data_IF_382243710125
#
_entry.id   IF_382243710125
#
_cell.length_a   1.000
_cell.length_b   1.000
_cell.length_c   1.000
_cell.angle_alpha   90.00
_cell.angle_beta   90.00
_cell.angle_gamma   90.00
#
_symmetry.space_group_name_H-M   'P 1'
#
loop_
_entity.id
_entity.type
_entity.pdbx_description
1 polymer ?
#
# COMPACT_ATOMS: atom_id res chain seq x y z
N UNK A 1 -11.92 20.92 -1.48
CA UNK A 1 -12.97 21.31 -2.96
C UNK A 1 -11.93 21.11 -4.44
N UNK A 2 -10.34 21.14 -4.16
CA UNK A 2 -9.62 21.60 -5.43
C UNK A 2 -9.44 19.58 -5.86
N UNK A 3 -9.30 19.29 -4.96
CA UNK A 3 -8.65 17.47 -4.87
C UNK A 3 -9.89 16.93 -5.70
N UNK A 4 -11.47 17.14 -5.54
CA UNK A 4 -12.25 16.48 -6.19
C UNK A 4 -12.91 16.59 -8.08
N UNK A 5 -12.23 17.91 -8.07
CA UNK A 5 -12.29 17.83 -10.22
C UNK A 5 -11.11 17.77 -10.68
N UNK A 6 -10.04 17.55 -9.60
CA UNK A 6 -8.50 18.43 -10.04
C UNK A 6 -7.90 17.36 -11.54
N UNK A 7 -8.00 15.92 -11.25
CA UNK A 7 -8.28 14.83 -11.73
C UNK A 7 -8.83 14.28 -13.21
N UNK A 8 -10.00 15.81 -13.59
CA UNK A 8 -10.96 15.93 -14.79
C UNK A 8 -10.20 16.95 -15.89
N UNK A 9 -9.39 17.29 -15.05
CA UNK A 9 -8.78 18.95 -15.34
C UNK A 9 -7.69 18.09 -16.69
N UNK A 10 -7.63 18.71 -17.90
CA UNK A 10 -6.49 18.69 -18.84
C UNK A 10 -5.83 19.92 -18.51
N UNK A 11 -4.28 19.90 -18.07
CA UNK A 11 -3.88 20.70 -17.76
C UNK A 11 -2.00 21.75 -18.39
N UNK A 12 -2.18 21.83 -18.96
CA UNK A 12 -0.63 22.38 -19.73
C UNK A 12 0.57 22.50 -18.63
N UNK A 13 1.57 22.16 -19.13
CA UNK A 13 2.98 22.39 -18.15
C UNK A 13 2.85 24.00 -17.87
N UNK A 14 2.54 24.82 -18.23
CA UNK A 14 2.43 26.20 -17.82
C UNK A 14 1.62 26.35 -16.37
N UNK A 15 0.56 26.29 -16.80
CA UNK A 15 -0.52 25.80 -15.59
C UNK A 15 -0.04 24.97 -14.44
N UNK A 16 0.53 23.53 -14.80
CA UNK A 16 1.18 22.86 -13.37
C UNK A 16 2.45 23.52 -12.87
N UNK A 17 2.89 24.36 -13.73
CA UNK A 17 4.30 25.42 -13.45
C UNK A 17 3.59 26.38 -12.39
N UNK A 18 2.51 27.09 -12.46
CA UNK A 18 2.27 27.68 -11.46
C UNK A 18 1.68 27.33 -10.60
N UNK A 19 1.24 25.83 -10.26
CA UNK A 19 0.68 25.43 -9.50
C UNK A 19 2.17 25.01 -8.34
N UNK A 20 2.66 24.68 -8.83
CA UNK A 20 4.41 24.15 -7.95
C UNK A 20 4.59 25.42 -7.36
N UNK A 21 4.25 27.17 -7.90
CA UNK A 21 4.74 28.10 -7.52
C UNK A 21 3.82 27.83 -6.19
N UNK A 22 2.73 28.17 -6.16
CA UNK A 22 1.70 27.90 -4.98
C UNK A 22 1.94 26.90 -3.99
N UNK A 23 2.20 25.71 -4.16
CA UNK A 23 2.71 24.67 -3.67
C UNK A 23 4.37 24.77 -3.22
N UNK A 24 4.96 25.33 -3.67
CA UNK A 24 6.41 25.64 -2.65
C UNK A 24 6.07 27.30 -1.98
N UNK A 25 5.12 27.99 -2.04
CA UNK A 25 5.00 29.01 -1.06
C UNK A 25 3.83 28.35 -0.21
N UNK A 26 3.20 27.16 -0.19
CA UNK A 26 2.45 26.57 1.23
C UNK A 26 3.32 26.52 1.92
N UNK A 27 4.43 24.92 1.38
CA UNK A 27 5.36 24.11 1.66
C UNK A 27 6.46 25.36 2.45
N UNK A 28 6.74 26.56 2.27
CA UNK A 28 7.68 27.49 3.42
C UNK A 28 7.01 27.97 4.16
N UNK A 29 5.39 28.05 4.04
CA UNK A 29 4.55 28.62 5.41
C UNK A 29 4.43 27.58 6.30
N UNK A 30 4.61 25.91 6.27
CA UNK A 30 4.17 24.89 6.51
C UNK A 30 5.56 24.72 7.45
N UNK A 31 6.72 24.63 7.06
CA UNK A 31 8.11 24.70 7.30
C UNK A 31 8.63 25.44 7.96
N UNK A 32 8.06 27.16 7.78
CA UNK A 32 8.75 28.34 8.28
C UNK A 32 9.83 28.38 7.32
N UNK A 33 10.65 27.55 6.31
CA UNK A 33 11.76 28.31 5.63
C UNK A 33 11.85 29.47 4.64
N UNK A 34 12.68 29.56 4.40
CA UNK A 34 13.30 31.14 3.83
C UNK A 34 12.97 30.49 2.09
N UNK A 35 12.90 32.26 1.53
CA UNK A 35 12.98 31.97 -0.15
C UNK A 35 14.19 31.13 -0.65
N UNK A 36 15.01 30.79 -0.05
CA UNK A 36 15.97 30.54 -1.05
C UNK A 36 16.33 28.80 -0.09
N UNK A 37 15.19 28.32 0.50
CA UNK A 37 15.32 26.69 0.60
C UNK A 37 14.58 26.17 -0.91
N UNK A 38 15.65 25.05 -1.26
CA UNK A 38 15.09 24.70 -1.93
C UNK A 38 13.58 23.49 -1.64
N UNK A 39 13.05 23.71 -3.67
CA UNK A 39 11.85 23.31 -3.29
C UNK A 39 11.65 21.92 -3.05
N UNK A 40 12.31 20.78 -3.39
CA UNK A 40 12.86 19.90 -3.37
C UNK A 40 13.23 19.24 -2.10
N UNK A 41 14.37 19.99 -1.52
CA UNK A 41 14.51 19.67 0.43
C UNK A 41 13.11 19.91 0.83
N UNK A 42 12.19 20.80 0.80
CA UNK A 42 10.90 21.01 1.10
C UNK A 42 9.72 20.02 1.37
N UNK A 43 10.13 19.57 -0.16
CA UNK A 43 8.78 18.37 -0.84
C UNK A 43 9.12 16.74 -0.12
N UNK A 44 10.44 16.48 -0.06
CA UNK A 44 11.02 15.32 1.07
C UNK A 44 10.81 15.33 2.38
N UNK A 45 11.07 16.82 3.32
CA UNK A 45 10.93 16.81 4.74
C UNK A 45 8.87 16.75 4.80
N UNK A 46 8.28 17.18 3.39
CA UNK A 46 6.88 16.99 3.33
C UNK A 46 6.08 15.93 3.53
N UNK A 47 7.10 15.13 2.50
CA UNK A 47 6.52 13.76 1.84
C UNK A 47 5.91 14.22 0.60
N UNK A 48 5.45 15.36 0.14
CA UNK A 48 5.14 15.79 -1.00
C UNK A 48 5.73 15.61 -2.33
N UNK A 49 4.57 14.95 -2.96
CA UNK A 49 4.65 14.92 -4.37
C UNK A 49 4.65 16.55 -5.22
N UNK A 50 5.25 16.11 -6.04
CA UNK A 50 4.99 17.87 -7.53
C UNK A 50 3.68 18.07 -7.77
N UNK A 51 3.43 19.00 -8.27
CA UNK A 51 2.06 19.47 -8.76
C UNK A 51 1.78 18.40 -9.99
N UNK A 52 2.25 17.69 -10.77
CA UNK A 52 2.42 17.17 -11.94
C UNK A 52 2.17 15.57 -11.73
N UNK A 53 3.17 15.29 -10.81
CA UNK A 53 2.72 13.70 -10.15
C UNK A 53 1.60 13.33 -9.73
N UNK A 54 1.15 14.45 -8.65
CA UNK A 54 -0.48 14.60 -7.95
C UNK A 54 -1.31 15.25 -8.76
N UNK A 55 -1.12 15.69 -10.07
CA UNK A 55 -2.00 15.41 -11.05
C UNK A 55 -2.34 14.50 -11.64
N UNK A 56 -1.03 13.87 -12.34
CA UNK A 56 -1.38 11.99 -12.74
C UNK A 56 -2.23 10.95 -11.72
N UNK A 57 -1.64 11.16 -10.52
CA UNK A 57 -2.40 10.61 -9.38
C UNK A 57 -3.81 10.72 -9.36
N UNK A 58 -4.38 11.91 -9.41
CA UNK A 58 -5.64 12.55 -9.25
C UNK A 58 -6.39 12.07 -10.49
N UNK A 59 -5.85 12.24 -11.40
CA UNK A 59 -6.56 11.46 -12.94
C UNK A 59 -6.45 10.06 -12.93
N UNK A 60 -6.06 9.37 -12.42
CA UNK A 60 -5.70 7.72 -12.46
C UNK A 60 -6.61 7.01 -11.22
N UNK A 61 -6.69 8.24 -9.42
CA UNK A 61 -8.19 7.87 -8.86
C UNK A 61 -9.41 8.40 -9.35
N UNK A 62 -9.53 9.64 -10.30
CA UNK A 62 -10.76 9.56 -11.23
C UNK A 62 -11.38 8.61 -12.08
N UNK A 63 -9.78 8.00 -12.55
CA UNK A 63 -10.25 6.38 -13.69
C UNK A 63 -11.16 5.46 -13.06
N UNK A 64 -10.27 4.96 -11.61
CA UNK A 64 -10.51 3.84 -11.33
C UNK A 64 -11.54 4.09 -10.91
N UNK A 65 -12.19 5.14 -10.28
CA UNK A 65 -13.52 5.44 -9.40
C UNK A 65 -14.40 5.02 -10.72
N UNK A 66 -14.32 5.77 -12.10
CA UNK A 66 -15.26 5.17 -12.62
C UNK A 66 -15.22 3.80 -13.42
N UNK A 67 -14.14 3.09 -13.20
CA UNK A 67 -13.70 1.54 -13.28
C UNK A 67 -14.94 0.97 -12.32
N UNK A 68 -14.72 1.23 -11.03
CA UNK A 68 -15.37 0.89 -10.11
C UNK A 68 -16.78 0.84 -9.84
N UNK A 69 -17.78 2.45 -10.56
CA UNK A 69 -18.77 2.30 -10.67
C UNK A 69 -19.71 1.72 -11.56
N UNK A 70 -19.97 0.79 -11.82
CA UNK A 70 -20.60 -0.09 -12.97
C UNK A 70 -21.91 0.79 -13.61
N UNK A 71 -22.50 1.70 -12.77
CA UNK A 71 -23.28 2.56 -13.31
C UNK A 71 -23.12 3.92 -13.91
N UNK A 72 -22.09 4.00 -13.64
CA UNK A 72 -21.31 5.88 -14.02
C UNK A 72 -21.03 5.83 -15.58
N UNK A 73 -21.77 6.77 -16.05
CA UNK A 73 -22.53 6.99 -17.67
C UNK A 73 -20.74 6.96 -18.21
N UNK A 74 -19.59 6.84 -17.96
CA UNK A 74 -18.48 6.98 -18.23
C UNK A 74 -17.92 5.09 -18.38
N UNK A 75 -18.51 4.32 -17.81
CA UNK A 75 -18.06 3.03 -17.38
C UNK A 75 -17.42 2.01 -18.54
N UNK A 76 -18.72 2.56 -19.27
CA UNK A 76 -18.36 1.47 -21.06
C UNK A 76 -17.08 2.17 -21.54
N UNK A 77 -16.51 3.26 -20.93
CA UNK A 77 -15.23 3.82 -21.99
C UNK A 77 -14.41 3.76 -21.44
N UNK A 78 -13.91 2.51 -20.34
CA UNK A 78 -13.14 2.14 -19.31
C UNK A 78 -12.45 1.09 -20.51
N UNK A 79 -11.05 1.04 -20.65
CA UNK A 79 -10.33 0.35 -21.51
C UNK A 79 -10.78 0.33 -22.52
N UNK A 80 -11.83 1.30 -23.44
CA UNK A 80 -11.96 1.72 -25.05
C UNK A 80 -11.21 2.98 -25.28
N UNK A 81 -10.29 2.67 -25.84
CA UNK A 81 -9.32 3.44 -26.50
C UNK A 81 -10.48 4.20 -27.74
N UNK A 82 -10.75 5.51 -27.98
CA UNK A 82 -11.85 6.22 -28.50
C UNK A 82 -11.09 6.41 -30.06
N UNK A 83 -11.68 5.79 -30.87
CA UNK A 83 -10.23 5.61 -32.52
C UNK A 83 -10.98 7.05 -33.19
N UNK A 84 -10.86 7.98 -32.56
CA UNK A 84 -11.61 9.33 -32.63
C UNK A 84 -10.74 10.64 -33.01
N UNK A 85 -10.38 10.90 -34.56
CA UNK A 85 -9.81 11.74 -34.98
C UNK A 85 -9.84 13.12 -34.53
N UNK A 86 -11.13 13.10 -33.66
CA UNK A 86 -11.45 14.54 -32.38
C UNK A 86 -10.99 14.47 -31.51
N UNK A 87 -10.02 15.62 -31.14
CA UNK A 87 -8.97 15.64 -30.22
C UNK A 87 -9.38 16.52 -28.59
N UNK A 88 -10.48 16.11 -28.61
CA UNK A 88 -11.75 16.96 -27.41
C UNK A 88 -12.70 15.98 -26.54
N UNK A 89 -12.15 14.34 -26.31
CA UNK A 89 -13.06 13.84 -25.79
C UNK A 89 -12.21 12.84 -25.20
N UNK A 90 -12.26 12.86 -23.57
CA UNK A 90 -11.58 12.51 -22.26
C UNK A 90 -9.67 12.18 -22.40
N UNK A 91 -9.46 13.48 -22.85
CA UNK A 91 -8.07 13.50 -22.83
C UNK A 91 -6.96 12.42 -20.97
N UNK A 92 -8.30 13.04 -20.43
CA UNK A 92 -7.67 12.79 -18.86
C UNK A 92 -8.32 11.10 -18.83
N UNK A 93 -8.48 10.35 -19.21
CA UNK A 93 -8.77 9.11 -19.42
C UNK A 93 -7.74 8.41 -19.85
N UNK A 94 -7.58 9.27 -21.26
CA UNK A 94 -6.09 8.28 -22.11
C UNK A 94 -4.47 8.69 -20.95
N UNK A 95 -4.92 9.71 -20.69
CA UNK A 95 -3.39 10.86 -19.80
C UNK A 95 -3.44 9.29 -18.60
N UNK A 96 -4.61 9.13 -17.89
CA UNK A 96 -4.93 8.10 -16.71
C UNK A 96 -4.42 6.48 -17.41
N UNK A 97 -4.79 6.30 -18.24
CA UNK A 97 -4.49 5.15 -18.94
C UNK A 97 -3.24 4.77 -19.10
N UNK A 98 -2.53 5.65 -19.80
CA UNK A 98 -0.82 5.89 -20.04
C UNK A 98 -0.31 5.55 -18.87
N UNK A 99 -0.65 6.19 -18.00
CA UNK A 99 0.28 6.23 -16.30
C UNK A 99 0.24 5.11 -15.94
N UNK A 100 -0.98 4.39 -15.89
CA UNK A 100 -1.35 2.96 -15.86
C UNK A 100 0.00 2.30 -16.20
N UNK A 101 -0.59 2.11 -17.64
CA UNK A 101 0.26 1.36 -18.03
C UNK A 101 2.03 1.42 -18.17
N UNK A 102 2.36 2.89 -18.51
CA UNK A 102 3.97 2.88 -18.11
C UNK A 102 4.09 2.76 -16.76
N UNK A 103 3.50 2.55 -16.19
CA UNK A 103 3.42 1.56 -13.93
C UNK A 103 3.82 0.31 -14.70
N UNK A 104 3.32 -0.37 -15.81
CA UNK A 104 3.56 -2.08 -16.25
C UNK A 104 2.08 -2.87 -15.48
N UNK A 105 1.35 -1.66 -15.28
CA UNK A 105 -0.06 -2.50 -15.28
C UNK A 105 -0.82 -2.47 -16.62
N UNK A 106 -1.75 -3.28 -16.81
CA UNK A 106 -2.66 -3.81 -17.98
C UNK A 106 -3.69 -3.06 -17.61
N UNK A 107 -4.47 -2.51 -18.12
CA UNK A 107 -5.77 -2.09 -17.86
C UNK A 107 -7.10 -3.09 -17.76
N UNK A 108 -6.69 -4.39 -18.52
CA UNK A 108 -7.67 -5.74 -18.78
C UNK A 108 -7.09 -6.25 -16.96
N UNK A 109 -6.23 -5.63 -16.43
CA UNK A 109 -5.91 -6.12 -14.60
C UNK A 109 -6.95 -5.38 -13.93
N UNK A 110 -7.27 -4.38 -14.07
CA UNK A 110 -7.83 -3.62 -13.41
C UNK A 110 -9.25 -3.97 -12.71
N UNK A 111 -9.88 -4.44 -11.77
CA UNK A 111 -11.21 -4.86 -11.32
C UNK A 111 -12.65 -3.76 -11.30
N UNK A 112 -13.25 -4.24 -12.29
CA UNK A 112 -14.33 -3.88 -12.47
C UNK A 112 -15.43 -3.97 -10.93
N UNK A 113 -16.30 -2.91 -10.70
CA UNK A 113 -16.94 -3.04 -9.75
C UNK A 113 -15.95 -2.82 -8.40
N UNK A 114 -16.55 -2.80 -7.13
CA UNK A 114 -16.28 -2.86 -5.65
C UNK A 114 -15.63 -4.06 -5.22
N UNK A 115 -14.69 -4.36 -4.98
CA UNK A 115 -13.50 -5.16 -4.61
C UNK A 115 -14.50 -6.31 -3.20
N UNK A 116 -15.17 -5.27 -2.60
CA UNK A 116 -15.66 -6.35 -1.23
C UNK A 116 -16.86 -5.60 -1.26
N UNK A 117 -18.17 -7.45 -1.29
CA UNK A 117 -19.65 -7.19 -1.56
C UNK A 117 -20.34 -7.77 -0.10
N UNK A 118 -21.26 -7.03 0.42
CA UNK A 118 -21.97 -7.42 1.37
C UNK A 118 -22.70 -9.00 0.92
N UNK A 119 -22.22 -9.90 2.29
CA UNK A 119 -22.89 -11.06 1.96
C UNK A 119 -23.82 -11.51 2.57
N UNK A 120 -25.16 -11.44 2.41
CA UNK A 120 -26.10 -11.28 3.28
C UNK A 120 -27.13 -12.27 3.81
N UNK A 121 -27.22 -13.91 3.18
CA UNK A 121 -28.24 -14.95 3.98
C UNK A 121 -27.75 -16.25 4.15
N UNK A 122 -26.21 -15.85 4.55
CA UNK A 122 -25.77 -17.52 4.49
C UNK A 122 -24.43 -17.37 5.40
N UNK A 123 -24.70 -16.07 6.27
CA UNK A 123 -23.32 -15.57 6.61
C UNK A 123 -22.96 -16.25 7.94
N UNK A 124 -23.60 -16.79 8.47
CA UNK A 124 -22.57 -17.81 10.12
C UNK A 124 -22.33 -19.13 9.41
N UNK A 125 -22.47 -19.31 8.42
CA UNK A 125 -21.93 -20.96 7.43
C UNK A 125 -20.22 -20.42 6.97
N UNK A 126 -20.41 -19.39 6.43
CA UNK A 126 -19.33 -18.95 5.27
C UNK A 126 -18.86 -17.63 6.31
N UNK A 127 -18.94 -17.22 7.23
CA UNK A 127 -17.97 -15.86 7.66
C UNK A 127 -17.55 -15.73 9.13
N UNK A 128 -17.66 -17.16 9.86
CA UNK A 128 -17.40 -17.85 11.11
C UNK A 128 -15.81 -17.17 11.21
N UNK A 129 -15.57 -16.32 12.47
CA UNK A 129 -14.32 -16.27 12.40
C UNK A 129 -13.66 -16.22 13.85
N UNK A 130 -12.56 -17.30 14.01
CA UNK A 130 -11.83 -16.87 15.07
C UNK A 130 -10.80 -16.67 15.48
N UNK A 131 -10.54 -15.42 16.02
CA UNK A 131 -9.38 -14.69 15.71
C UNK A 131 -9.03 -15.00 17.66
N UNK A 132 -8.67 -15.54 18.30
CA UNK A 132 -8.84 -15.66 19.40
C UNK A 132 -7.09 -15.53 20.32
N UNK A 133 -6.40 -15.88 19.41
CA UNK A 133 -4.35 -15.82 19.50
C UNK A 133 -4.19 -14.23 18.74
N UNK A 134 -3.54 -13.38 19.59
CA UNK A 134 -2.63 -11.85 19.63
C UNK A 134 -1.41 -12.47 19.30
N UNK A 135 -0.69 -10.82 18.98
CA UNK A 135 0.90 -10.91 18.54
C UNK A 135 1.66 -11.57 18.96
N UNK A 136 0.61 -11.31 20.69
CA UNK A 136 1.80 -11.55 22.01
C UNK A 136 2.31 -13.06 21.64
N UNK A 137 1.62 -14.28 20.97
CA UNK A 137 2.34 -15.21 20.63
C UNK A 137 3.58 -15.47 20.00
N UNK A 138 3.87 -14.77 19.46
CA UNK A 138 5.03 -14.53 18.97
C UNK A 138 6.22 -14.89 19.64
N UNK A 139 5.99 -14.44 21.31
CA UNK A 139 6.96 -14.65 22.29
C UNK A 139 7.06 -15.96 23.19
N UNK A 140 6.19 -16.57 22.31
CA UNK A 140 5.93 -17.81 22.91
C UNK A 140 7.04 -18.78 22.79
N UNK A 141 7.07 -19.68 23.41
CA UNK A 141 8.22 -21.16 23.58
C UNK A 141 7.66 -21.86 22.24
N UNK A 142 8.68 -21.99 21.45
CA UNK A 142 8.66 -23.00 20.42
C UNK A 142 7.85 -24.06 20.14
N UNK A 143 7.20 -24.28 19.14
CA UNK A 143 5.74 -25.08 19.27
C UNK A 143 4.62 -24.44 19.48
N UNK A 144 4.16 -24.30 20.68
CA UNK A 144 3.52 -23.49 21.85
C UNK A 144 2.12 -22.79 20.71
N UNK A 145 3.09 -22.01 19.78
CA UNK A 145 1.91 -21.45 19.04
C UNK A 145 1.12 -22.24 17.52
N UNK A 146 1.87 -23.33 17.07
CA UNK A 146 1.26 -24.31 16.27
C UNK A 146 0.27 -25.27 16.88
N UNK A 147 0.83 -25.80 18.43
CA UNK A 147 0.24 -26.27 19.13
C UNK A 147 -1.30 -25.63 19.77
N UNK A 148 -1.13 -24.36 19.75
CA UNK A 148 -2.68 -23.63 19.96
C UNK A 148 -3.28 -23.28 18.69
N UNK A 149 -2.80 -23.04 17.42
CA UNK A 149 -3.55 -23.06 16.11
C UNK A 149 -3.83 -24.62 15.96
N UNK A 150 -3.50 -25.36 16.07
CA UNK A 150 -3.94 -26.84 15.77
C UNK A 150 -5.01 -27.38 16.62
N UNK A 151 -5.41 -26.94 18.08
CA UNK A 151 -6.37 -26.93 19.41
C UNK A 151 -7.46 -26.44 18.68
N UNK A 152 -7.40 -24.85 18.41
CA UNK A 152 -8.09 -24.76 17.90
C UNK A 152 -9.12 -25.01 16.23
N UNK A 153 -8.26 -25.62 15.84
CA UNK A 153 -8.32 -26.21 14.11
C UNK A 153 -9.46 -27.42 14.95
N UNK A 154 -9.24 -28.09 15.86
CA UNK A 154 -9.39 -29.18 15.88
C UNK A 154 -11.12 -29.23 16.90
N UNK A 155 -10.64 -27.60 17.37
CA UNK A 155 -12.18 -27.47 18.05
C UNK A 155 -13.14 -27.03 16.97
N UNK A 156 -12.82 -25.99 16.03
CA UNK A 156 -13.90 -25.97 15.02
C UNK A 156 -14.19 -26.85 13.51
N UNK A 157 -13.19 -27.87 13.65
CA UNK A 157 -13.35 -28.45 12.21
C UNK A 157 -13.82 -30.21 12.59
N UNK A 158 -14.40 -31.06 11.91
CA UNK A 158 -14.47 -32.01 11.49
C UNK A 158 -12.98 -32.73 11.24
N UNK A 159 -12.22 -33.91 11.58
CA UNK A 159 -11.66 -34.85 11.34
C UNK A 159 -11.07 -35.05 9.50
N UNK A 160 -12.22 -35.34 9.13
CA UNK A 160 -12.08 -35.14 7.10
C UNK A 160 -12.22 -33.42 6.86
N UNK A 161 -12.50 -32.49 7.71
CA UNK A 161 -12.36 -31.19 6.99
C UNK A 161 -11.22 -30.66 6.37
N UNK A 162 -11.11 -29.74 5.34
CA UNK A 162 -10.35 -29.52 4.65
C UNK A 162 -9.37 -28.12 5.57
N UNK A 163 -8.26 -27.79 5.87
CA UNK A 163 -7.51 -27.18 6.70
C UNK A 163 -6.50 -26.51 5.27
N UNK A 164 -6.87 -25.32 4.84
CA UNK A 164 -5.93 -24.63 4.23
C UNK A 164 -5.15 -23.17 4.88
N UNK A 165 -3.81 -23.52 4.84
CA UNK A 165 -3.06 -22.19 5.10
C UNK A 165 -2.67 -21.17 4.17
N UNK A 166 -3.28 -20.00 4.42
CA UNK A 166 -2.60 -18.88 2.98
C UNK A 166 -1.56 -17.98 3.53
N UNK A 167 -0.98 -17.74 2.44
CA UNK A 167 0.04 -16.11 3.10
C UNK A 167 0.01 -15.60 1.53
N UNK A 168 0.47 -14.53 1.59
CA UNK A 168 1.10 -13.69 0.86
C UNK A 168 2.19 -13.17 0.98
N UNK A 169 3.49 -13.05 -0.18
CA UNK A 169 4.87 -12.08 0.77
C UNK A 169 4.90 -11.41 -0.73
N UNK A 170 5.53 -9.71 -0.21
CA UNK A 170 5.89 -8.96 -1.30
C UNK A 170 7.44 -8.65 -1.02
N UNK A 171 8.31 -8.66 -1.87
CA UNK A 171 9.40 -8.10 -2.09
C UNK A 171 9.35 -6.79 -2.44
N UNK A 172 9.48 -5.70 -2.05
CA UNK A 172 9.80 -4.53 -2.55
C UNK A 172 10.64 -4.30 -3.90
N UNK A 173 10.37 -3.86 -5.21
CA UNK A 173 11.21 -3.69 -6.21
C UNK A 173 11.74 -4.77 -6.35
N UNK A 174 10.84 -6.18 -6.26
CA UNK A 174 11.22 -7.48 -7.23
C UNK A 174 10.33 -8.30 -7.38
N UNK A 175 9.27 -8.32 -6.62
CA UNK A 175 8.06 -9.32 -6.58
C UNK A 175 6.86 -9.17 -5.75
N UNK A 176 5.55 -9.95 -6.13
CA UNK A 176 4.51 -10.51 -4.91
C UNK A 176 3.88 -11.60 -5.49
N UNK A 177 4.83 -12.21 -4.25
CA UNK A 177 3.73 -14.36 -4.44
C UNK A 177 2.77 -14.58 -3.49
N UNK A 178 2.00 -15.55 -4.13
CA UNK A 178 1.19 -16.08 -2.84
C UNK A 178 1.41 -17.17 -2.76
N UNK A 179 0.75 -17.44 -1.78
CA UNK A 179 0.85 -19.04 -1.80
C UNK A 179 0.50 -20.07 -0.52
N UNK A 180 -0.26 -21.25 -1.18
CA UNK A 180 -1.62 -21.66 0.01
C UNK A 180 -0.77 -23.39 -0.21
N UNK A 181 -1.74 -23.70 1.46
CA UNK A 181 -1.19 -25.40 1.29
C UNK A 181 -2.76 -26.12 2.15
N UNK A 182 -2.70 -26.98 1.57
CA UNK A 182 -4.25 -27.57 1.32
C UNK A 182 -3.72 -29.04 2.60
N UNK A 183 -4.35 -29.28 3.60
CA UNK A 183 -4.13 -30.26 4.37
C UNK A 183 -6.21 -31.12 4.54
N UNK A 184 -5.51 -32.98 4.51
CA UNK A 184 -6.71 -33.17 4.57
C UNK A 184 -6.37 -34.36 5.91
N UNK A 185 -7.14 -34.40 6.89
CA UNK A 185 -6.84 -35.71 8.20
C UNK A 185 -5.21 -35.32 8.49
N UNK A 186 -4.25 -34.02 8.65
CA UNK A 186 -3.08 -34.19 8.88
C UNK A 186 -2.38 -34.27 7.64
N UNK A 187 -2.66 -34.57 6.16
CA UNK A 187 -1.60 -34.92 5.27
C UNK A 187 -1.81 -33.79 4.56
N UNK A 188 -0.35 -32.80 3.78
CA UNK A 188 -1.01 -31.83 2.83
C UNK A 188 -1.45 -32.84 1.51
N UNK A 189 -2.42 -32.11 0.91
CA UNK A 189 -2.95 -32.87 -0.18
C UNK A 189 -2.41 -32.18 -1.42
N UNK A 190 -2.36 -30.67 -1.67
CA UNK A 190 -2.19 -30.12 -2.65
C UNK A 190 -1.47 -28.51 -1.36
N UNK A 191 -0.17 -27.85 -2.87
CA UNK A 191 0.60 -27.24 -2.66
C UNK A 191 0.47 -26.00 -3.86
N UNK A 192 -0.02 -24.79 -4.00
CA UNK A 192 -0.08 -23.93 -4.96
C UNK A 192 0.89 -22.29 -4.47
N UNK A 193 1.44 -22.13 -6.09
CA UNK A 193 1.65 -20.63 -5.42
C UNK A 193 2.22 -19.99 -6.66
N UNK A 194 2.14 -18.70 -6.82
CA UNK A 194 2.10 -17.82 -8.34
C UNK A 194 2.46 -16.34 -7.41
N UNK A 195 3.99 -15.77 -8.90
CA UNK A 195 3.46 -14.33 -8.07
C UNK A 195 3.65 -13.25 -9.03
N UNK A 196 3.81 -12.17 -9.37
CA UNK A 196 3.78 -10.88 -10.20
C UNK A 196 5.10 -10.18 -10.33
N UNK A 197 5.91 -9.55 -11.37
CA UNK A 197 6.55 -8.39 -11.01
C UNK A 197 5.96 -7.34 -10.43
N UNK A 198 4.72 -6.52 -10.32
CA UNK A 198 4.51 -5.62 -9.57
C UNK A 198 4.86 -5.86 -8.26
N UNK A 199 5.40 -4.32 -7.09
CA UNK A 199 5.10 -4.55 -5.74
C UNK A 199 3.58 -4.34 -5.58
N UNK A 200 2.90 -4.77 -4.94
CA UNK A 200 1.63 -4.49 -4.25
C UNK A 200 1.45 -4.78 -2.43
N UNK A 201 0.12 -4.65 -2.39
CA UNK A 201 -0.02 -4.84 -0.90
C UNK A 201 0.00 -6.78 -0.51
N UNK A 202 0.61 -6.91 0.86
CA UNK A 202 0.50 -8.03 1.03
C UNK A 202 -0.81 -8.26 0.99
N UNK A 203 -1.47 -7.74 1.70
CA UNK A 203 -3.22 -8.10 1.57
C UNK A 203 -3.56 -8.48 0.07
N UNK A 204 -3.06 -7.88 -1.01
CA UNK A 204 -3.45 -8.20 -2.06
C UNK A 204 -2.98 -9.74 -2.25
N UNK A 205 -1.99 -10.05 -1.72
CA UNK A 205 -1.53 -11.28 -2.05
C UNK A 205 -2.09 -12.43 -1.10
N UNK A 206 -2.53 -11.68 0.20
CA UNK A 206 -3.34 -12.97 0.56
C UNK A 206 -4.29 -13.09 0.08
N UNK A 207 -5.50 -12.37 -0.06
CA UNK A 207 -6.70 -12.26 -1.50
C UNK A 207 -6.34 -13.20 -2.14
N UNK A 208 -5.75 -12.99 -3.16
CA UNK A 208 -5.15 -13.81 -4.04
C UNK A 208 -4.88 -15.15 -3.67
N UNK A 209 -4.06 -15.83 -2.78
CA UNK A 209 -3.88 -16.89 -2.33
C UNK A 209 -5.39 -17.82 -1.78
N UNK A 210 -6.09 -17.10 -1.13
CA UNK A 210 -7.44 -17.36 -0.76
C UNK A 210 -8.19 -17.55 -1.80
N UNK A 211 -7.84 -16.87 -3.12
CA UNK A 211 -9.05 -16.72 -3.88
C UNK A 211 -8.83 -18.18 -4.56
N UNK A 212 -7.58 -18.34 -5.05
CA UNK A 212 -6.69 -19.50 -5.59
C UNK A 212 -7.06 -20.79 -4.94
N UNK A 213 -6.95 -20.63 -3.36
CA UNK A 213 -7.50 -21.78 -2.53
C UNK A 213 -9.08 -22.45 -2.92
N UNK A 214 -10.12 -21.08 -3.00
CA UNK A 214 -11.44 -21.59 -3.37
C UNK A 214 -11.99 -21.93 -4.12
N UNK A 215 -10.90 -21.80 -5.56
CA UNK A 215 -10.98 -22.50 -6.51
C UNK A 215 -10.84 -23.74 -6.57
N UNK A 216 -9.70 -24.12 -6.16
CA UNK A 216 -9.43 -25.19 -5.95
C UNK A 216 -10.33 -26.12 -5.19
N UNK A 217 -10.55 -26.02 -3.82
CA UNK A 217 -11.76 -26.42 -3.50
C UNK A 217 -13.13 -26.48 -4.19
N UNK A 218 -13.85 -25.72 -4.57
CA UNK A 218 -14.81 -25.80 -5.69
C UNK A 218 -14.53 -26.85 -7.06
N UNK A 219 -13.33 -27.11 -7.64
CA UNK A 219 -12.81 -27.88 -8.63
C UNK A 219 -12.94 -29.14 -7.67
N UNK A 220 -12.48 -29.54 -6.82
CA UNK A 220 -12.36 -30.65 -5.79
C UNK A 220 -13.58 -30.81 -5.17
N UNK A 221 -15.05 -30.76 -5.30
CA UNK A 221 -15.72 -30.57 -4.52
C UNK A 221 -16.01 -30.64 -3.08
N UNK A 222 -14.95 -29.69 -2.44
CA UNK A 222 -14.79 -29.96 -1.22
C UNK A 222 -16.27 -28.73 -0.19
N UNK A 223 -16.89 -30.26 0.77
CA UNK A 223 -17.77 -29.43 1.48
C UNK A 223 -17.57 -28.79 3.27
N UNK A 224 -16.74 -28.94 3.37
CA UNK A 224 -16.03 -28.25 4.59
C UNK A 224 -14.48 -27.61 4.40
N UNK A 225 -14.27 -26.71 4.82
CA UNK A 225 -13.01 -26.22 5.41
C UNK A 225 -13.00 -25.38 5.90
N UNK A 226 -11.62 -25.27 6.41
CA UNK A 226 -10.98 -23.91 7.70
C UNK A 226 -9.88 -23.52 6.55
N UNK A 227 -10.26 -21.99 6.70
CA UNK A 227 -8.99 -21.49 6.08
C UNK A 227 -8.52 -20.25 7.73
N UNK A 228 -7.02 -21.04 7.28
CA UNK A 228 -5.79 -20.39 8.40
C UNK A 228 -5.10 -19.16 7.99
N UNK A 229 -5.15 -18.11 8.05
CA UNK A 229 -4.48 -16.79 7.60
C UNK A 229 -4.14 -15.82 8.33
N UNK A 230 -2.76 -15.14 8.18
CA UNK A 230 -2.30 -14.18 9.64
C UNK A 230 -2.95 -12.52 9.01
N UNK A 231 -3.73 -12.27 7.89
CA UNK A 231 -4.22 -11.24 7.46
C UNK A 231 -6.12 -10.72 8.33
N UNK A 232 -4.97 -10.50 9.17
CA UNK A 232 -6.30 -9.52 10.41
C UNK A 232 -7.02 -8.76 9.31
N UNK A 233 -6.57 -8.13 8.60
CA UNK A 233 -7.43 -7.07 7.22
C UNK A 233 -8.47 -7.69 6.82
N UNK A 234 -8.43 -9.01 6.71
CA UNK A 234 -9.35 -9.57 5.50
C UNK A 234 -9.98 -10.57 6.47
N UNK A 235 -9.80 -10.97 7.28
CA UNK A 235 -10.80 -11.26 8.82
C UNK A 235 -11.31 -10.31 8.76
N UNK A 236 -11.09 -9.11 9.32
CA UNK A 236 -12.08 -8.52 9.88
C UNK A 236 -13.25 -7.37 8.77
N UNK A 237 -12.74 -8.28 7.66
CA UNK A 237 -14.03 -7.57 6.59
C UNK A 237 -14.93 -9.22 6.30
N UNK A 238 -14.21 -10.35 6.52
CA UNK A 238 -15.40 -11.56 6.51
C UNK A 238 -16.06 -11.17 8.25
N UNK A 239 -15.64 -11.05 9.27
CA UNK A 239 -16.66 -10.43 10.41
C UNK A 239 -17.65 -9.67 10.11
N UNK A 240 -17.20 -8.67 9.53
CA UNK A 240 -18.42 -7.64 9.41
C UNK A 240 -19.55 -7.83 7.80
N UNK A 241 -19.11 -9.45 7.60
CA UNK A 241 -20.02 -9.99 6.47
C UNK A 241 -19.92 -9.59 4.94
N UNK A 242 -18.43 -8.90 4.96
CA UNK A 242 -18.16 -8.75 3.61
C UNK A 242 -17.00 -9.96 3.05
N UNK A 243 -17.75 -10.30 1.90
CA UNK A 243 -16.38 -11.20 1.43
C UNK A 243 -15.73 -10.67 -0.45
N UNK A 244 -14.71 -10.77 -0.40
CA UNK A 244 -14.26 -10.30 -1.43
C UNK A 244 -14.76 -10.84 -2.93
N UNK A 245 -14.98 -10.06 -3.96
CA UNK A 245 -16.15 -10.24 -4.78
C UNK A 245 -15.56 -11.07 -5.59
N UNK A 246 -15.22 -11.97 -6.21
CA UNK A 246 -14.54 -12.88 -6.09
C UNK A 246 -15.32 -14.51 -5.60
N UNK A 247 -14.72 -14.03 -4.54
CA UNK A 247 -15.57 -15.56 -3.57
C UNK A 247 -16.58 -15.75 -3.28
N UNK A 248 -17.40 -14.90 -3.35
CA UNK A 248 -18.75 -15.07 -3.47
C UNK A 248 -19.61 -15.71 -4.53
N UNK A 249 -19.27 -15.65 -6.11
CA UNK A 249 -19.84 -16.38 -7.19
C UNK A 249 -19.16 -18.17 -6.63
N UNK A 250 -18.03 -17.56 -6.68
CA UNK A 250 -16.85 -19.28 -6.61
C UNK A 250 -17.70 -20.29 -4.64
N UNK A 251 -17.60 -19.53 -3.89
CA UNK A 251 -19.04 -20.23 -2.91
C UNK A 251 -19.87 -20.78 -3.24
N UNK A 252 -20.78 -19.74 -3.89
CA UNK A 252 -22.07 -19.91 -4.40
C UNK A 252 -22.54 -21.25 -5.20
N UNK A 253 -21.62 -21.44 -5.94
CA UNK A 253 -21.12 -22.30 -7.05
C UNK A 253 -20.33 -23.47 -6.80
N UNK A 254 -19.83 -23.71 -5.69
CA UNK A 254 -18.94 -24.66 -4.93
C UNK A 254 -19.94 -25.91 -4.25
N UNK A 255 -19.60 -26.92 -3.62
CA UNK A 255 -20.14 -27.88 -2.95
C UNK A 255 -19.91 -27.56 -1.10
N UNK A 256 -19.23 -26.35 -0.85
CA UNK A 256 -19.24 -25.83 0.13
C UNK A 256 -20.10 -25.57 1.10
N UNK A 257 -20.70 -26.60 2.33
CA UNK A 257 -21.42 -26.03 3.32
C UNK A 257 -21.17 -25.23 4.49
N UNK A 258 -19.90 -25.22 4.72
CA UNK A 258 -19.53 -24.94 5.86
C UNK A 258 -18.06 -24.08 5.25
N UNK A 259 -17.46 -22.64 5.67
CA UNK A 259 -16.06 -22.16 5.26
C UNK A 259 -16.10 -21.60 7.31
N UNK A 260 -15.12 -21.81 8.04
CA UNK A 260 -14.31 -21.58 9.18
C UNK A 260 -13.13 -20.78 8.80
N UNK A 261 -12.97 -19.15 9.09
CA UNK A 261 -11.74 -18.36 9.08
C UNK A 261 -10.82 -18.24 10.83
N UNK A 262 -9.52 -18.95 10.91
CA UNK A 262 -8.84 -19.00 11.06
C UNK A 262 -7.76 -17.74 11.60
N UNK A 263 -7.82 -17.07 12.56
CA UNK A 263 -6.19 -15.98 12.49
C UNK A 263 -5.16 -16.81 13.20
N UNK A 264 -4.06 -16.66 12.56
CA UNK A 264 -2.94 -17.62 13.27
C UNK A 264 -2.01 -15.87 13.18
N UNK A 265 -0.51 -16.14 14.00
CA UNK A 265 0.04 -14.72 14.13
C UNK A 265 1.03 -15.10 12.73
N UNK A 266 1.58 -14.34 12.77
CA UNK A 266 2.17 -14.53 11.16
C UNK A 266 3.95 -14.84 11.69
N UNK A 267 4.67 -15.72 11.55
CA UNK A 267 6.22 -15.73 11.65
C UNK A 267 6.03 -16.27 12.92
N UNK A 268 5.16 -16.83 13.69
CA UNK A 268 5.05 -17.21 14.55
C UNK A 268 5.31 -18.85 15.10
N UNK A 269 6.13 -19.44 14.34
CA UNK A 269 6.40 -20.86 13.66
C UNK A 269 5.44 -21.79 14.08
N UNK A 270 4.08 -21.62 13.01
CA UNK A 270 2.91 -22.37 12.67
C UNK A 270 3.48 -23.32 11.82
N UNK A 271 3.30 -24.02 11.87
CA UNK A 271 4.50 -25.01 10.24
C UNK A 271 2.99 -24.63 9.32
N UNK A 272 2.17 -25.06 8.86
CA UNK A 272 1.34 -24.81 8.03
C UNK A 272 1.26 -23.02 7.27
N UNK A 273 1.17 -22.33 8.19
CA UNK A 273 1.45 -20.73 7.78
C UNK A 273 3.18 -20.44 7.32
N UNK A 274 3.70 -21.29 7.90
CA UNK A 274 5.34 -20.59 7.87
C UNK A 274 5.42 -21.70 6.26
N UNK A 275 4.55 -22.45 5.77
CA UNK A 275 4.92 -23.51 4.81
C UNK A 275 3.86 -22.61 3.51
N UNK A 276 2.88 -22.22 3.93
CA UNK A 276 2.58 -21.23 2.88
C UNK A 276 3.12 -19.89 2.89
N UNK A 277 3.93 -18.98 3.39
CA UNK A 277 4.69 -18.03 3.35
C UNK A 277 5.75 -18.42 2.38
N UNK A 278 6.65 -19.49 2.78
CA UNK A 278 7.67 -20.30 1.57
C UNK A 278 6.90 -20.84 0.44
N UNK A 279 6.12 -21.09 0.15
CA UNK A 279 5.56 -21.36 -1.21
C UNK A 279 5.12 -19.93 -1.79
N UNK A 280 5.23 -18.23 -0.85
CA UNK A 280 4.43 -17.22 -1.42
C UNK A 280 6.00 -16.81 -2.00
N UNK A 281 6.71 -16.83 -1.07
CA UNK A 281 8.18 -16.48 -1.42
C UNK A 281 8.96 -17.12 -2.44
N UNK A 282 8.90 -18.53 -2.57
CA UNK A 282 9.40 -19.18 -3.96
C UNK A 282 9.00 -19.07 -5.17
N UNK A 283 7.51 -18.61 -5.02
CA UNK A 283 6.79 -18.34 -6.12
C UNK A 283 7.74 -18.04 -7.59
N UNK A 284 6.94 -18.45 -8.32
CA UNK A 284 7.36 -17.66 -10.17
C UNK A 284 6.49 -17.34 -10.70
N UNK A 285 6.82 -15.74 -10.83
CA UNK A 285 6.24 -14.56 -11.62
C UNK A 285 5.44 -15.61 -12.85
N UNK A 286 4.19 -15.82 -12.95
CA UNK A 286 3.02 -15.85 -13.76
C UNK A 286 2.13 -14.81 -14.06
N UNK A 287 2.61 -13.15 -13.40
CA UNK A 287 1.23 -12.60 -13.74
C UNK A 287 0.09 -11.92 -13.95
N UNK A 288 -0.19 -13.40 -13.43
CA UNK A 288 -2.48 -13.49 -13.54
C UNK A 288 -2.54 -13.17 -12.05
N UNK A 289 -3.16 -11.44 -12.13
CA UNK A 289 -4.03 -11.17 -11.10
C UNK A 289 -4.62 -10.12 -11.65
N UNK A 290 -5.85 -10.09 -10.88
CA UNK A 290 -6.89 -9.01 -10.98
C UNK A 290 -6.11 -7.30 -9.50
N UNK A 291 -6.01 -6.33 -10.49
CA UNK A 291 -6.27 -5.77 -8.99
C UNK A 291 -7.28 -4.75 -9.05
N UNK A 292 -7.44 -4.27 -7.31
CA UNK A 292 -8.28 -3.45 -7.20
C UNK A 292 -7.95 -2.01 -6.84
N UNK A 293 -8.80 -1.09 -7.47
CA UNK A 293 -8.16 0.61 -7.31
C UNK A 293 -6.92 1.03 -6.21
N UNK A 294 -7.60 0.78 -5.02
CA UNK A 294 -6.62 0.98 -4.23
C UNK A 294 -4.95 0.57 -4.32
N UNK A 295 -5.07 -0.47 -4.47
CA UNK A 295 -3.71 -1.08 -5.01
C UNK A 295 -3.04 -0.55 -5.83
N UNK A 296 -3.87 -0.29 -7.39
CA UNK A 296 -3.53 0.45 -8.79
C UNK A 296 -2.88 1.52 -8.28
N UNK A 297 -3.65 2.62 -7.35
CA UNK A 297 -3.04 3.84 -6.81
C UNK A 297 -1.75 3.95 -6.44
N UNK A 298 -1.86 2.80 -5.38
CA UNK A 298 -0.59 2.62 -4.47
C UNK A 298 0.86 2.44 -5.69
N UNK A 299 0.76 1.51 -6.16
CA UNK A 299 1.78 1.12 -7.48
C UNK A 299 2.35 2.17 -8.35
N UNK A 300 1.19 3.43 -8.71
CA UNK A 300 1.18 4.39 -9.81
C UNK A 300 1.88 5.43 -8.74
N UNK A 301 1.79 5.46 -7.67
CA UNK A 301 2.46 6.53 -6.75
C UNK A 301 3.88 5.97 -6.60
N UNK A 302 4.39 5.07 -6.12
CA UNK A 302 5.39 4.45 -5.55
C UNK A 302 6.33 4.34 -7.40
N UNK A 303 5.99 4.24 -8.15
CA UNK A 303 6.76 4.18 -9.68
C UNK A 303 6.52 5.42 -9.83
N UNK A 304 5.82 6.75 -9.48
CA UNK A 304 6.00 7.84 -9.73
C UNK A 304 7.22 8.77 -8.97
N UNK A 305 7.19 8.22 -8.38
CA UNK A 305 8.43 8.43 -6.96
C UNK A 305 9.59 7.67 -6.94
N UNK A 306 9.38 6.68 -7.43
CA UNK A 306 10.87 6.41 -7.82
C UNK A 306 11.14 6.76 -9.59
N UNK A 307 10.65 7.58 -10.22
CA UNK A 307 11.04 7.49 -11.69
C UNK A 307 11.10 9.69 -11.84
N UNK A 308 11.34 9.71 -10.41
CA UNK A 308 12.26 11.23 -9.77
C UNK A 308 13.42 11.27 -10.89
N UNK A 309 13.58 12.40 -11.08
CA UNK A 309 15.13 12.82 -11.84
C UNK A 309 15.67 12.83 -10.59
N UNK A 310 16.86 12.78 -10.56
CA UNK A 310 17.75 12.58 -9.42
C UNK A 310 18.20 13.92 -9.04
N UNK A 311 17.82 14.65 -7.76
CA UNK A 311 17.63 15.96 -7.79
C UNK A 311 19.21 16.97 -7.64
N UNK A 312 19.61 17.53 -8.46
CA UNK A 312 20.96 18.44 -7.96
C UNK A 312 21.05 19.20 -7.03
N UNK A 313 20.14 19.43 -6.40
CA UNK A 313 19.87 19.90 -4.79
C UNK A 313 20.61 19.55 -3.69
N UNK A 314 21.23 20.49 -3.40
CA UNK A 314 23.04 20.29 -2.14
C UNK A 314 22.00 19.85 -1.25
N UNK A 315 20.83 21.08 -0.51
CA UNK A 315 20.21 20.80 0.20
C UNK A 315 19.66 19.27 0.73
N UNK A 316 19.08 19.01 -0.10
CA UNK A 316 18.56 17.73 -0.35
C UNK A 316 19.45 16.77 -0.23
N UNK A 317 20.70 16.13 -1.13
CA UNK A 317 21.66 15.58 -0.56
C UNK A 317 21.93 15.99 0.47
N UNK A 318 22.61 16.94 1.74
CA UNK A 318 22.83 16.83 2.97
C UNK A 318 21.43 16.26 4.24
N UNK A 319 20.62 16.17 3.80
CA UNK A 319 19.16 15.97 4.04
C UNK A 319 19.59 14.20 4.23
N UNK A 320 19.60 13.77 3.13
CA UNK A 320 19.74 12.23 2.93
C UNK A 320 20.75 11.75 3.74
N UNK A 321 21.97 12.77 3.59
CA UNK A 321 23.30 11.89 4.06
C UNK A 321 23.06 11.72 5.79
N UNK A 322 22.35 12.88 6.23
CA UNK A 322 22.21 12.91 7.60
C UNK A 322 20.99 11.97 8.04
N UNK A 323 20.63 10.99 7.09
CA UNK A 323 19.52 10.19 7.28
C UNK A 323 18.03 10.70 7.93
N UNK A 324 17.83 11.62 7.14
CA UNK A 324 16.56 12.27 7.60
C UNK A 324 15.24 11.84 6.15
N UNK A 325 14.73 11.07 7.37
CA UNK A 325 13.37 10.78 6.11
C UNK A 325 12.78 11.43 5.71
N UNK A 326 11.50 10.69 4.49
CA UNK A 326 10.56 11.62 4.04
C UNK A 326 9.65 12.16 5.39
N UNK A 327 9.03 12.85 5.12
CA UNK A 327 8.28 13.34 5.95
C UNK A 327 8.17 13.92 7.30
N UNK A 328 9.92 13.79 8.00
CA UNK A 328 10.43 14.39 9.25
C UNK A 328 9.68 15.33 9.58
N UNK A 329 9.53 16.32 8.49
CA UNK A 329 9.14 17.93 8.58
C UNK A 329 7.44 17.90 9.30
N UNK A 330 6.88 17.02 8.71
CA UNK A 330 5.37 16.76 9.42
C UNK A 330 5.48 16.54 10.84
N UNK A 331 5.87 15.37 11.10
CA UNK A 331 6.14 14.54 12.04
C UNK A 331 6.51 15.18 13.67
N UNK A 332 7.55 15.89 13.42
CA UNK A 332 7.69 16.33 14.53
C UNK A 332 7.04 16.84 15.50
N UNK A 333 7.16 16.45 16.73
CA UNK A 333 6.33 16.64 18.45
C UNK A 333 6.41 18.24 18.60
N UNK A 334 7.32 18.90 17.75
CA UNK A 334 7.53 20.12 17.90
C UNK A 334 6.48 20.75 17.46
N UNK A 335 6.19 22.12 18.13
CA UNK A 335 4.80 23.21 17.69
C UNK A 335 5.74 24.09 17.83
N UNK A 336 4.90 25.55 16.89
CA UNK A 336 4.88 27.00 16.91
C UNK A 336 6.81 26.98 16.21
N UNK A 337 7.16 27.81 16.69
CA UNK A 337 8.60 28.62 16.83
C UNK A 337 9.68 27.55 16.63
N UNK A 338 9.05 26.20 17.52
CA UNK A 338 10.19 25.83 17.53
C UNK A 338 10.68 24.36 16.52
N UNK A 339 9.21 24.14 16.34
CA UNK A 339 9.28 23.29 14.74
C UNK A 339 9.79 24.08 13.66
N UNK A 340 9.67 25.21 13.55
CA UNK A 340 10.10 26.30 12.69
C UNK A 340 11.75 26.44 11.93
N UNK A 341 12.37 26.79 13.50
CA UNK A 341 13.80 26.38 14.25
C UNK A 341 14.50 25.42 13.48
N UNK A 342 13.63 23.99 13.86
CA UNK A 342 14.39 22.58 13.21
C UNK A 342 14.20 22.66 11.74
N UNK A 343 12.87 23.05 11.45
CA UNK A 343 13.39 22.73 9.79
C UNK A 343 14.52 23.68 9.23
N UNK A 344 14.49 24.90 9.59
CA UNK A 344 15.34 25.91 9.26
C UNK A 344 16.69 25.54 9.54
N UNK A 345 17.01 24.73 10.41
CA UNK A 345 18.32 24.05 10.85
C UNK A 345 18.51 23.07 9.77
N UNK A 346 17.51 22.18 9.50
CA UNK A 346 17.62 20.27 8.89
C UNK A 346 18.03 21.67 7.44
N UNK A 347 16.99 22.22 7.07
CA UNK A 347 17.52 23.11 5.45
C UNK A 347 18.86 23.80 5.24
N UNK A 348 19.67 24.11 6.63
CA UNK A 348 20.58 24.97 6.56
C UNK A 348 19.88 26.25 6.03
N UNK A 349 19.35 27.10 6.59
CA UNK A 349 18.32 28.47 6.14
C UNK A 349 17.93 29.04 7.14
N UNK A 350 18.91 28.80 8.50
CA UNK A 350 18.48 29.57 9.56
C UNK A 350 18.51 31.25 9.18
N UNK A 351 17.07 32.05 9.22
CA UNK A 351 17.49 33.31 8.94
C UNK A 351 18.21 33.93 10.14
N UNK A 352 19.06 33.26 10.98
CA UNK A 352 19.65 34.62 12.16
C UNK A 352 20.98 35.13 11.13
N UNK A 353 20.58 36.35 11.15
CA UNK A 353 22.17 37.10 10.52
C UNK A 353 23.41 36.83 10.95
N UNK A 354 23.28 36.46 12.19
CA UNK A 354 24.58 36.04 13.34
C UNK A 354 25.38 34.77 12.81
N UNK A 355 23.96 34.19 12.70
CA UNK A 355 24.74 32.26 12.25
C UNK A 355 24.78 32.34 11.20
N UNK A 356 24.15 32.86 9.97
CA UNK A 356 24.31 32.94 8.74
C UNK A 356 26.19 33.44 8.36
N UNK A 357 26.06 34.48 8.89
CA UNK A 357 27.90 35.24 9.40
C UNK A 357 28.68 34.25 9.71
N UNK A 358 28.70 33.74 11.29
CA UNK A 358 29.28 32.79 11.55
C UNK A 358 29.98 31.33 10.84
N UNK A 359 28.67 30.67 9.99
CA UNK A 359 28.85 29.50 9.15
C UNK A 359 29.62 30.05 7.71
N UNK A 360 29.36 31.51 7.45
CA UNK A 360 30.36 31.81 6.50
C UNK A 360 31.41 32.80 6.72
N UNK A 361 31.75 32.88 7.59
CA UNK A 361 33.28 33.45 7.74
C UNK A 361 34.26 32.71 8.34
N UNK A 362 33.74 31.54 8.63
CA UNK A 362 35.23 30.27 8.77
C UNK A 362 35.74 30.76 10.27
N UNK A 363 35.09 31.74 11.04
CA UNK A 363 35.64 32.16 12.45
C UNK A 363 35.54 31.49 13.37
N UNK A 364 36.43 30.78 13.90
CA UNK A 364 36.63 30.04 14.71
C UNK A 364 36.21 30.51 16.49
N UNK A 365 35.45 30.91 16.35
CA UNK A 365 34.76 31.84 17.31
C UNK A 365 33.94 31.15 18.25
N UNK A 366 33.97 30.35 19.45
CA UNK A 366 32.58 29.90 20.17
C UNK A 366 31.24 30.51 20.22
N UNK A 367 30.32 29.91 19.06
CA UNK A 367 28.92 30.33 18.99
C UNK A 367 28.29 30.16 20.60
N UNK A 368 27.35 30.89 21.31
CA UNK A 368 26.84 30.58 22.56
C UNK A 368 25.65 30.31 21.86
N UNK A 369 24.38 29.52 22.14
CA UNK A 369 23.20 29.60 21.66
C UNK A 369 22.35 30.42 22.84
N UNK A 370 21.95 31.00 22.05
CA UNK A 370 20.96 32.45 23.27
C UNK A 370 19.92 31.59 23.81
N UNK A 371 19.16 30.53 23.30
CA UNK A 371 18.09 30.14 24.13
C UNK A 371 19.40 28.45 25.21
N UNK A 372 20.33 28.43 25.26
CA UNK A 372 20.69 27.27 25.88
C UNK A 372 22.04 27.76 26.32
N UNK A 373 22.66 28.84 26.44
CA UNK A 373 24.07 29.39 26.47
C UNK A 373 24.89 28.15 26.65
N UNK A 374 24.89 27.60 25.37
CA UNK A 374 25.88 26.37 25.23
C UNK A 374 26.84 27.12 23.76
N UNK A 375 28.20 26.63 24.16
CA UNK A 375 29.19 26.98 23.53
C UNK A 375 28.99 25.72 22.14
N UNK A 376 28.88 26.05 20.90
CA UNK A 376 28.82 24.87 19.98
C UNK A 376 27.54 24.57 19.44
N UNK A 377 26.51 25.05 19.50
CA UNK A 377 25.06 25.32 19.02
C UNK A 377 24.90 23.40 18.73
N UNK A 378 24.05 22.67 19.42
CA UNK A 378 23.62 21.40 19.12
C UNK A 378 23.17 21.03 17.51
N UNK A 379 24.25 20.14 17.31
CA UNK A 379 24.01 19.32 16.33
C UNK A 379 23.61 17.87 16.87
N UNK A 380 22.32 17.87 17.05
CA UNK A 380 21.88 16.66 17.36
C UNK A 380 20.16 16.32 16.42
#
# INVERSE_FOLDING_TARGET
MVKYRFGLLTLSTAQLKRLEVIQNEAMRAILGCTKDTSAEAMRHLLDFATMAEFHKLAQVDAFLKVAADTKHPLHDKVGNRPDSRLKRGSEWMTEATHTIESCGISIECIRRGTPWVYFNDYTEQYTKVIATLGRECREWEEGKTDEAVEAIIAEHSRPDDVVVFTDGSVKRGIKSGWGFTIRKSGVTQHEASGAIELTTSSMIMEIKAITEALKYMQDTHVERAVIVTDSMCTLQKVMNCFLYADWAPIINNSALERLVWIFTPGHAGVEGNERADRLADAAIIDNNITLDGPTVLQIVAEQLKEKRPQSSSYTLSILKEKGIQAGAGATSDMRGASRRYHNQMLTETISIPTLRNLLMTRAEQAWECPACSEANGHHK
#
